data_IF_742040199884
#
_entry.id   IF_742040199884
#
_cell.length_a   1.000
_cell.length_b   1.000
_cell.length_c   1.000
_cell.angle_alpha   90.00
_cell.angle_beta   90.00
_cell.angle_gamma   90.00
#
_symmetry.space_group_name_H-M   'P 1'
#
loop_
_entity.id
_entity.type
_entity.pdbx_description
1 polymer ?
#
# COMPACT_ATOMS: atom_id res chain seq x y z
N UNK A 1 8.98 23.35 7.70
CA UNK A 1 9.39 21.29 8.11
C UNK A 1 7.90 20.41 7.61
N UNK A 2 8.28 19.69 6.92
CA UNK A 2 7.51 18.84 5.91
C UNK A 2 6.73 17.47 6.34
N UNK A 3 5.73 17.55 6.28
CA UNK A 3 4.95 16.68 6.81
C UNK A 3 5.08 15.24 5.85
N UNK A 4 5.51 14.00 6.24
CA UNK A 4 5.12 13.24 5.50
C UNK A 4 3.18 12.35 5.32
N UNK A 5 2.61 13.19 3.77
CA UNK A 5 1.63 12.80 3.92
C UNK A 5 1.22 11.66 2.37
N UNK A 6 -0.03 11.43 2.05
CA UNK A 6 -0.17 10.57 0.83
C UNK A 6 -0.04 12.40 0.19
N UNK A 7 -0.09 12.20 -1.28
CA UNK A 7 -0.81 12.84 -2.24
C UNK A 7 -1.64 12.58 -3.19
N UNK A 8 -2.03 13.42 -3.77
CA UNK A 8 -3.58 12.89 -4.78
C UNK A 8 -2.68 12.29 -5.63
N UNK A 9 -2.89 11.31 -5.97
CA UNK A 9 -2.41 10.33 -7.33
C UNK A 9 -3.87 9.58 -7.58
N UNK A 10 -4.03 10.03 -9.06
CA UNK A 10 -5.38 9.21 -9.88
C UNK A 10 -4.14 7.72 -10.78
N UNK A 11 -4.77 7.02 -10.98
CA UNK A 11 -4.63 5.88 -11.72
C UNK A 11 -5.61 5.24 -12.35
N UNK A 12 -5.60 4.21 -13.51
CA UNK A 12 -6.88 3.37 -14.37
C UNK A 12 -6.19 2.16 -14.04
N UNK A 13 -7.22 1.67 -13.74
CA UNK A 13 -6.83 -0.19 -13.68
C UNK A 13 -7.83 -0.87 -14.67
N UNK A 14 -8.15 -1.38 -15.58
CA UNK A 14 -9.06 -2.48 -16.24
C UNK A 14 -10.06 -1.34 -17.00
N UNK A 15 -9.60 0.17 -16.65
CA UNK A 15 -11.09 1.01 -17.43
C UNK A 15 -11.35 1.82 -15.97
N UNK A 16 -11.58 1.18 -14.87
CA UNK A 16 -11.74 1.93 -13.42
C UNK A 16 -10.82 2.84 -13.51
N UNK A 17 -11.33 4.09 -12.56
CA UNK A 17 -10.72 4.90 -12.12
C UNK A 17 -10.54 4.79 -10.64
N UNK A 18 -8.83 4.74 -9.75
CA UNK A 18 -8.59 5.37 -8.58
C UNK A 18 -8.39 5.84 -8.51
N UNK A 19 -8.12 6.57 -7.17
CA UNK A 19 -7.68 7.89 -6.33
C UNK A 19 -6.78 7.45 -5.24
N UNK A 20 -5.84 7.55 -5.11
CA UNK A 20 -5.25 7.90 -3.53
C UNK A 20 -5.54 9.30 -3.07
N UNK A 21 -6.51 9.53 -1.95
CA UNK A 21 -6.82 11.00 -1.66
C UNK A 21 -5.04 11.74 -0.88
N UNK A 22 -5.20 12.74 -0.70
CA UNK A 22 -3.89 13.18 -0.11
C UNK A 22 -3.94 13.63 1.24
N UNK A 23 -3.47 14.14 2.29
CA UNK A 23 -3.66 14.08 3.70
C UNK A 23 -3.55 13.07 4.45
N UNK A 24 -3.68 11.80 4.44
CA UNK A 24 -3.15 10.80 4.60
C UNK A 24 -1.85 9.81 4.93
N UNK A 25 -1.34 9.24 6.94
CA UNK A 25 -0.10 9.18 6.68
C UNK A 25 0.32 7.79 5.47
N UNK A 26 1.24 8.41 4.94
CA UNK A 26 1.83 7.18 4.10
C UNK A 26 1.53 5.83 4.37
N UNK A 27 1.83 5.39 6.10
CA UNK A 27 1.65 4.04 6.34
C UNK A 27 0.22 3.39 6.17
N UNK A 28 -1.08 4.35 6.14
CA UNK A 28 -2.11 3.60 5.92
C UNK A 28 -2.67 3.19 4.32
N UNK A 29 -2.10 3.86 3.47
CA UNK A 29 -1.93 3.78 2.35
C UNK A 29 -1.10 2.47 1.70
N UNK A 30 -0.03 1.89 3.02
CA UNK A 30 0.99 1.00 2.75
C UNK A 30 0.23 0.27 3.11
N UNK A 31 -0.30 0.14 4.88
CA UNK A 31 -1.35 -1.04 4.61
C UNK A 31 -2.52 -1.42 4.05
N UNK A 32 -2.90 -0.27 3.29
CA UNK A 32 -4.28 -0.85 2.41
C UNK A 32 -3.29 -1.60 0.82
N UNK A 33 -2.30 -0.93 0.54
CA UNK A 33 -1.79 -1.77 -0.57
C UNK A 33 -1.27 -2.94 -0.23
N UNK A 34 -0.47 -3.17 1.03
CA UNK A 34 -0.24 -4.98 1.28
C UNK A 34 -2.14 -5.91 1.60
N UNK A 35 -2.88 -5.39 1.87
CA UNK A 35 -3.53 -5.84 2.26
C UNK A 35 -4.87 -6.44 0.77
N UNK A 36 -4.46 -5.30 -0.50
CA UNK A 36 -4.89 -5.88 -1.75
C UNK A 36 -3.98 -6.83 -2.50
N UNK A 37 -2.59 -6.77 -2.26
CA UNK A 37 -1.87 -7.63 -2.52
C UNK A 37 -2.06 -9.17 -1.69
N UNK A 38 -2.39 -9.09 -0.31
CA UNK A 38 -2.79 -10.15 0.06
C UNK A 38 -3.51 -11.14 -0.61
N UNK A 39 -4.83 -9.77 -0.26
CA UNK A 39 -6.27 -10.56 -1.45
C UNK A 39 -5.99 -11.20 -2.92
N UNK A 40 -4.78 -10.67 -3.81
CA UNK A 40 -4.49 -10.87 -4.63
C UNK A 40 -3.43 -12.57 -4.81
N UNK A 41 -3.00 -12.77 -3.78
CA UNK A 41 -2.41 -14.28 -3.54
C UNK A 41 -3.07 -14.64 -3.17
N UNK A 42 -4.06 -14.68 -2.33
CA UNK A 42 -5.43 -15.45 -2.27
C UNK A 42 -6.13 -16.12 -3.18
N UNK A 43 -6.71 -14.86 -4.03
CA UNK A 43 -6.90 -15.43 -4.94
C UNK A 43 -6.42 -15.97 -6.19
N UNK A 44 -5.15 -15.83 -6.46
CA UNK A 44 -4.29 -16.57 -7.02
C UNK A 44 -4.16 -17.98 -6.57
N UNK A 45 -4.05 -17.85 -5.35
CA UNK A 45 -4.03 -19.58 -4.59
C UNK A 45 -5.19 -20.09 -5.10
N UNK A 46 -6.22 -19.67 -5.02
CA UNK A 46 -7.64 -20.85 -5.41
C UNK A 46 -7.79 -20.77 -7.19
N UNK A 47 -7.38 -19.89 -8.06
CA UNK A 47 -6.65 -20.26 -9.35
C UNK A 47 -5.99 -21.48 -9.26
N UNK A 48 -4.76 -21.41 -9.10
CA UNK A 48 -3.48 -22.33 -8.46
C UNK A 48 -3.99 -23.78 -8.73
N UNK A 49 -5.21 -23.81 -7.38
CA UNK A 49 -5.69 -25.11 -6.85
C UNK A 49 -6.85 -25.16 -7.70
N UNK A 50 -7.47 -24.64 -8.81
CA UNK A 50 -8.38 -25.42 -9.97
C UNK A 50 -7.67 -25.41 -11.02
N UNK A 51 -6.47 -24.94 -11.60
CA UNK A 51 -5.93 -24.92 -12.42
C UNK A 51 -5.25 -26.48 -12.90
N UNK A 52 -5.22 -27.17 -14.23
CA UNK A 52 -4.40 -28.15 -14.92
C UNK A 52 -2.93 -28.00 -14.32
N UNK A 53 -2.06 -29.11 -14.89
CA UNK A 53 -0.40 -29.52 -14.69
C UNK A 53 -0.07 -28.27 -14.75
N UNK A 54 -0.35 -27.69 -15.90
CA UNK A 54 0.43 -26.60 -16.58
C UNK A 54 0.36 -25.00 -15.82
N UNK A 55 -0.31 -24.60 -14.79
CA UNK A 55 -0.33 -23.48 -14.02
C UNK A 55 1.06 -22.71 -13.79
N UNK A 56 1.74 -22.83 -14.62
CA UNK A 56 3.39 -22.28 -14.65
C UNK A 56 3.18 -20.52 -14.60
N UNK A 57 2.33 -19.97 -15.71
CA UNK A 57 2.43 -18.61 -15.09
C UNK A 57 1.60 -18.15 -14.04
N UNK A 58 0.54 -18.60 -13.40
CA UNK A 58 0.33 -18.51 -12.07
C UNK A 58 1.16 -18.81 -11.00
N UNK A 59 1.76 -19.10 -11.01
CA UNK A 59 2.93 -19.56 -9.76
C UNK A 59 4.06 -18.52 -10.16
N UNK A 60 4.38 -18.11 -11.50
CA UNK A 60 5.42 -17.26 -11.30
C UNK A 60 4.39 -15.76 -11.02
N UNK A 61 3.29 -14.97 -11.21
CA UNK A 61 2.63 -14.30 -10.64
C UNK A 61 2.32 -14.15 -9.40
N UNK A 62 1.70 -15.18 -8.51
CA UNK A 62 1.71 -15.46 -7.48
C UNK A 62 2.97 -15.03 -6.29
N UNK A 63 4.20 -15.63 -7.39
CA UNK A 63 5.40 -15.73 -6.66
C UNK A 63 6.00 -14.14 -6.33
N UNK A 64 5.86 -13.33 -7.83
CA UNK A 64 6.11 -11.64 -7.85
C UNK A 64 5.29 -11.35 -7.15
N UNK A 65 3.82 -11.34 -6.77
CA UNK A 65 2.99 -10.39 -5.70
C UNK A 65 3.36 -10.93 -4.69
N UNK A 66 3.62 -12.02 -3.92
CA UNK A 66 3.82 -12.29 -2.39
C UNK A 66 5.79 -11.18 -2.24
N UNK A 67 6.46 -11.37 -3.77
CA UNK A 67 7.55 -10.58 -3.24
C UNK A 67 7.28 -8.82 -3.08
N UNK A 68 6.24 -8.59 -4.08
CA UNK A 68 6.17 -7.14 -3.73
C UNK A 68 5.19 -6.97 -2.44
N UNK A 69 4.50 -7.76 -2.00
CA UNK A 69 3.87 -7.90 -0.29
C UNK A 69 4.81 -7.70 0.86
N UNK A 70 5.67 -8.62 0.46
CA UNK A 70 7.57 -8.41 1.55
C UNK A 70 8.09 -6.98 1.50
N UNK A 71 8.14 -6.13 0.09
CA UNK A 71 8.80 -5.62 0.20
C UNK A 71 7.76 -4.13 0.72
N UNK A 72 6.75 -4.08 0.19
CA UNK A 72 5.79 -2.99 1.28
C UNK A 72 5.72 -3.24 2.31
N UNK A 73 5.60 -4.66 3.14
CA UNK A 73 5.41 -4.95 4.33
C UNK A 73 7.00 -4.42 5.08
N UNK A 74 8.31 -4.37 4.47
CA UNK A 74 9.16 -3.86 5.19
C UNK A 74 9.60 -2.50 4.86
N UNK A 75 8.69 -1.67 4.38
CA UNK A 75 8.62 -0.73 4.48
C UNK A 75 7.68 0.19 5.68
N UNK A 76 6.73 -0.14 5.95
CA UNK A 76 5.69 0.10 7.18
C UNK A 76 6.28 1.05 8.63
N UNK A 77 7.32 0.04 9.13
CA UNK A 77 7.87 0.56 10.32
C UNK A 77 8.38 1.88 10.09
N UNK A 78 9.68 1.94 9.26
CA UNK A 78 10.61 2.95 8.58
C UNK A 78 9.34 3.74 8.72
N UNK A 79 8.58 3.45 7.59
CA UNK A 79 7.65 5.44 7.16
C UNK A 79 6.83 5.61 8.13
N UNK A 80 6.30 4.60 9.33
CA UNK A 80 5.92 5.19 10.46
C UNK A 80 6.62 5.81 11.28
N UNK A 81 7.98 5.47 11.21
CA UNK A 81 8.75 5.96 12.31
C UNK A 81 9.30 7.70 11.85
N UNK A 82 9.45 7.62 10.63
CA UNK A 82 9.34 8.98 9.78
C UNK A 82 8.11 9.98 9.71
N UNK A 83 7.26 9.36 10.04
CA UNK A 83 6.08 9.92 9.89
C UNK A 83 5.87 10.58 11.49
N UNK A 84 5.87 9.75 12.68
CA UNK A 84 6.27 10.01 14.20
C UNK A 84 6.94 11.50 14.47
N UNK A 85 8.66 11.03 13.17
CA UNK A 85 9.42 12.64 13.43
C UNK A 85 9.03 13.84 12.57
N UNK A 86 8.07 14.14 11.61
CA UNK A 86 7.39 15.03 11.28
C UNK A 86 6.74 15.57 12.05
N UNK A 87 7.02 17.17 11.79
CA UNK A 87 5.83 17.84 12.84
C UNK A 87 4.47 17.79 12.68
N UNK A 88 3.88 17.70 13.79
CA UNK A 88 2.52 17.35 14.39
C UNK A 88 2.02 18.85 14.81
N UNK A 89 1.07 18.90 13.46
CA UNK A 89 0.06 19.99 14.16
C UNK A 89 -0.71 19.70 15.71
N UNK A 90 -0.03 20.30 16.76
CA UNK A 90 -0.56 19.99 18.11
C UNK A 90 -2.49 19.97 18.03
N UNK A 91 -3.13 20.41 17.02
CA UNK A 91 -4.49 20.49 17.07
C UNK A 91 -5.12 19.62 16.51
N UNK A 92 -4.58 18.89 15.20
CA UNK A 92 -4.63 18.08 14.53
C UNK A 92 -4.67 16.44 15.03
N UNK A 93 -5.90 15.40 14.73
CA UNK A 93 -5.65 13.78 15.52
C UNK A 93 -4.79 13.15 14.06
N UNK A 94 -4.42 13.98 13.05
CA UNK A 94 -3.84 13.28 11.76
C UNK A 94 -2.63 13.71 12.22
N UNK A 95 -1.52 12.32 12.10
CA UNK A 95 -0.05 12.16 12.23
C UNK A 95 0.12 12.92 10.88
N UNK A 96 1.44 13.46 11.14
CA UNK A 96 2.00 14.61 9.92
C UNK A 96 1.81 16.00 9.50
N UNK A 97 0.48 16.30 10.75
CA UNK A 97 -0.28 17.35 10.05
C UNK A 97 0.38 18.59 10.10
N UNK A 98 0.87 19.46 8.95
CA UNK A 98 1.64 20.64 9.20
C UNK A 98 1.28 21.74 10.32
N UNK A 99 2.47 22.16 10.94
CA UNK A 99 1.40 23.47 11.73
C UNK A 99 1.47 24.80 11.09
N UNK A 100 0.45 25.08 11.16
CA UNK A 100 -0.10 26.01 10.78
C UNK A 100 0.44 27.39 12.03
N UNK A 101 1.66 28.50 11.19
CA UNK A 101 1.78 29.55 12.03
C UNK A 101 0.53 30.41 12.05
#
# INVERSE_FOLDING_TARGET
MTALVTRIQRFAVSGVSYQVEAGAPCSVALVAAGSILSGVNILLGNLIDQADEQACELYAIRTLTMQVEAMIDSMEVPIRDAEDRAPQNPTSPVRGAEVTQ
#
